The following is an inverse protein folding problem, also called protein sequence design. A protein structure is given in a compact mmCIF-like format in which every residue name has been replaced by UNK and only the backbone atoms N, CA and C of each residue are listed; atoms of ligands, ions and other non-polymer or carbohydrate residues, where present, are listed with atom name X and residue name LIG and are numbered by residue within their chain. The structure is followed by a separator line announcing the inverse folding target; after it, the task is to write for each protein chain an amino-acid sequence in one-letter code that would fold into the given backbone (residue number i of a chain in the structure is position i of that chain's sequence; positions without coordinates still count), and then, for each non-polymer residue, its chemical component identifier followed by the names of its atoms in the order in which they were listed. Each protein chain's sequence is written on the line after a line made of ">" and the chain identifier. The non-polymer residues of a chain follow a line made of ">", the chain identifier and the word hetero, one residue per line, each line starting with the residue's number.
data_IF_736069252481
#
_entry.id   IF_736069252481
#
_cell.length_a   1.000
_cell.length_b   1.000
_cell.length_c   1.000
_cell.angle_alpha   90.00
_cell.angle_beta   90.00
_cell.angle_gamma   90.00
#
_symmetry.space_group_name_H-M   'P 1'
#
loop_
_entity.id
_entity.type
_entity.pdbx_description
1 polymer ?
#
# COMPACT_ATOMS: atom_id res chain seq x y z
N UNK A 1 -38.25 -36.67 -60.52
CA UNK A 1 -37.78 -37.90 -60.22
C UNK A 1 -35.96 -37.71 -60.84
N UNK A 2 -34.99 -37.91 -60.32
CA UNK A 2 -34.91 -38.92 -59.35
C UNK A 2 -33.43 -38.38 -58.39
N UNK A 3 -33.20 -38.38 -57.09
CA UNK A 3 -32.88 -39.20 -56.41
C UNK A 3 -31.04 -38.43 -56.02
N UNK A 4 -31.14 -38.03 -54.60
CA UNK A 4 -29.89 -37.90 -54.05
C UNK A 4 -28.85 -39.08 -53.73
N UNK A 5 -27.66 -39.08 -53.65
CA UNK A 5 -27.10 -39.80 -52.65
C UNK A 5 -26.62 -38.69 -51.92
N UNK A 6 -26.76 -38.96 -50.49
CA UNK A 6 -26.23 -38.59 -49.04
C UNK A 6 -24.86 -39.06 -48.84
N UNK A 7 -23.87 -38.36 -49.23
CA UNK A 7 -22.62 -38.82 -48.56
C UNK A 7 -22.07 -38.46 -47.19
N UNK A 8 -23.24 -39.26 -46.31
CA UNK A 8 -22.62 -39.06 -44.75
C UNK A 8 -21.21 -39.47 -44.60
N UNK A 9 -20.33 -38.41 -45.04
CA UNK A 9 -18.83 -38.44 -44.41
C UNK A 9 -19.07 -38.10 -42.51
N UNK A 10 -18.51 -39.61 -42.01
CA UNK A 10 -18.76 -39.67 -40.77
C UNK A 10 -17.57 -39.09 -40.27
N UNK A 11 -17.78 -37.97 -39.71
CA UNK A 11 -16.76 -36.80 -39.27
C UNK A 11 -16.73 -37.61 -37.81
N UNK A 12 -14.92 -37.92 -37.04
CA UNK A 12 -15.16 -38.05 -35.61
C UNK A 12 -15.57 -36.89 -34.52
N UNK A 13 -16.26 -37.53 -33.89
CA UNK A 13 -16.37 -36.61 -32.77
C UNK A 13 -15.40 -35.95 -32.00
N UNK A 14 -14.43 -37.02 -32.36
CA UNK A 14 -13.59 -36.27 -31.03
C UNK A 14 -12.84 -34.41 -31.28
N UNK A 15 -13.09 -34.15 -32.49
CA UNK A 15 -12.55 -33.06 -33.44
C UNK A 15 -13.39 -31.61 -32.75
N UNK A 16 -13.91 -31.73 -31.55
CA UNK A 16 -14.60 -30.51 -30.88
C UNK A 16 -14.77 -30.48 -29.66
N UNK A 17 -13.23 -31.15 -28.52
CA UNK A 17 -12.87 -30.50 -27.46
C UNK A 17 -11.56 -29.61 -27.42
N UNK A 18 -11.12 -29.64 -28.48
CA UNK A 18 -9.88 -28.85 -27.78
C UNK A 18 -10.08 -27.24 -28.11
N UNK A 19 -11.14 -26.70 -28.73
CA UNK A 19 -11.05 -24.88 -28.74
C UNK A 19 -12.12 -24.46 -27.56
N UNK A 20 -12.91 -25.05 -26.58
CA UNK A 20 -13.13 -24.27 -25.56
C UNK A 20 -12.67 -24.06 -24.50
N UNK A 21 -11.66 -24.55 -24.02
CA UNK A 21 -10.46 -24.82 -22.93
C UNK A 21 -9.46 -23.54 -23.23
N UNK A 22 -9.00 -23.46 -24.67
CA UNK A 22 -8.07 -22.19 -24.10
C UNK A 22 -8.73 -21.01 -24.34
N UNK A 23 -9.72 -20.44 -24.73
CA UNK A 23 -10.48 -19.10 -24.62
C UNK A 23 -10.83 -18.99 -23.00
N UNK A 24 -11.36 -19.93 -22.36
CA UNK A 24 -12.14 -19.59 -21.34
C UNK A 24 -10.74 -19.32 -20.25
N UNK A 25 -9.63 -20.45 -20.20
CA UNK A 25 -8.35 -20.00 -19.48
C UNK A 25 -7.94 -18.52 -19.81
N UNK A 26 -7.90 -17.58 -21.20
CA UNK A 26 -7.59 -16.63 -21.81
C UNK A 26 -8.04 -15.64 -20.76
N UNK A 27 -9.90 -15.59 -21.04
CA UNK A 27 -10.72 -14.88 -20.38
C UNK A 27 -10.25 -14.96 -18.88
N UNK A 28 -10.04 -16.07 -18.15
CA UNK A 28 -9.95 -16.10 -17.06
C UNK A 28 -8.35 -15.52 -16.13
N UNK A 29 -7.55 -15.74 -16.95
CA UNK A 29 -6.40 -14.83 -16.89
C UNK A 29 -6.52 -13.29 -16.90
N UNK A 30 -7.05 -13.11 -18.06
CA UNK A 30 -7.49 -11.20 -18.12
C UNK A 30 -8.51 -10.93 -17.19
N UNK A 31 -8.96 -11.31 -16.67
CA UNK A 31 -10.09 -11.04 -15.41
C UNK A 31 -8.85 -11.04 -13.82
N UNK A 32 -8.45 -12.06 -14.00
CA UNK A 32 -7.71 -12.14 -12.75
C UNK A 32 -6.67 -11.20 -12.82
N UNK A 33 -5.58 -10.85 -13.72
CA UNK A 33 -4.96 -9.65 -14.03
C UNK A 33 -5.63 -8.01 -13.62
N UNK A 34 -6.56 -8.16 -14.19
CA UNK A 34 -7.61 -6.62 -13.87
C UNK A 34 -7.86 -6.60 -12.30
N UNK A 35 -8.45 -7.84 -12.06
CA UNK A 35 -8.76 -8.13 -11.04
C UNK A 35 -7.43 -7.37 -9.81
N UNK A 36 -6.26 -8.07 -9.72
CA UNK A 36 -5.02 -7.69 -9.38
C UNK A 36 -4.78 -6.28 -9.57
N UNK A 37 -4.78 -5.81 -11.25
CA UNK A 37 -4.51 -4.15 -10.91
C UNK A 37 -5.51 -3.21 -9.88
N UNK A 38 -6.92 -3.64 -9.92
CA UNK A 38 -7.86 -2.94 -9.17
C UNK A 38 -7.33 -2.79 -7.30
N UNK A 39 -6.89 -4.03 -6.81
CA UNK A 39 -6.55 -4.34 -6.01
C UNK A 39 -5.23 -3.44 -5.31
N UNK A 40 -4.41 -3.78 -6.23
CA UNK A 40 -2.68 -2.64 -6.10
C UNK A 40 -3.10 -1.30 -6.31
N UNK A 41 -4.27 -1.02 -7.06
CA UNK A 41 -4.80 0.73 -7.07
C UNK A 41 -5.19 1.46 -5.92
N UNK A 42 -6.22 0.09 -5.15
CA UNK A 42 -7.02 0.23 -3.99
C UNK A 42 -5.51 0.42 -2.73
N UNK A 43 -5.02 -0.88 -3.08
CA UNK A 43 -4.27 -1.13 -1.72
C UNK A 43 -3.26 0.24 -1.91
N UNK A 44 -2.76 1.18 -3.06
CA UNK A 44 -1.94 2.11 -3.31
C UNK A 44 -2.71 3.12 -2.67
N UNK A 45 -3.83 3.73 -3.23
CA UNK A 45 -4.58 5.09 -2.41
C UNK A 45 -4.53 4.79 -1.09
N UNK A 46 -4.45 3.55 -0.41
CA UNK A 46 -4.65 3.24 0.54
C UNK A 46 -3.95 4.09 1.49
N UNK A 47 -2.59 3.30 1.06
CA UNK A 47 -1.13 3.65 1.66
C UNK A 47 -1.19 4.88 1.26
N UNK A 48 -1.07 5.75 0.52
CA UNK A 48 -1.02 7.12 0.19
C UNK A 48 -1.80 7.78 0.92
N UNK A 49 -3.28 7.53 1.95
CA UNK A 49 -3.56 8.05 2.63
C UNK A 49 -3.46 7.70 4.12
N UNK A 50 -2.59 6.57 4.49
CA UNK A 50 -1.94 6.72 5.57
C UNK A 50 -0.54 7.56 6.09
N UNK A 51 -0.15 7.76 5.19
CA UNK A 51 1.38 8.56 4.75
C UNK A 51 0.85 9.89 5.58
N UNK A 52 -0.80 10.13 5.67
CA UNK A 52 -0.82 11.54 6.19
C UNK A 52 -1.58 11.54 7.11
N UNK A 53 -1.53 10.43 7.70
CA UNK A 53 -2.21 10.49 9.16
C UNK A 53 -1.40 10.63 10.19
N UNK A 54 -1.61 10.95 11.15
CA UNK A 54 -0.92 11.34 12.85
C UNK A 54 -0.70 9.90 13.41
N UNK A 55 -2.23 9.05 13.12
CA UNK A 55 -2.26 8.00 14.10
C UNK A 55 -1.15 6.73 13.68
N UNK A 56 0.16 6.79 14.03
CA UNK A 56 1.28 6.02 13.46
C UNK A 56 1.50 4.74 14.86
N UNK A 57 2.02 5.97 16.20
CA UNK A 57 2.33 5.78 17.50
C UNK A 57 1.25 6.65 18.67
N UNK A 58 0.78 6.49 19.48
CA UNK A 58 0.20 6.66 20.48
C UNK A 58 0.77 6.89 21.79
N UNK A 59 1.39 7.91 22.22
CA UNK A 59 2.28 8.07 23.62
C UNK A 59 1.39 8.68 25.00
N UNK A 60 1.45 7.99 25.77
CA UNK A 60 0.29 8.42 27.03
C UNK A 60 1.67 9.42 27.89
N UNK A 61 1.20 10.48 28.40
CA UNK A 61 1.97 11.44 28.92
C UNK A 61 1.46 11.80 30.07
N UNK A 62 1.96 11.91 31.24
CA UNK A 62 1.44 12.61 32.58
C UNK A 62 1.16 13.94 32.21
N UNK A 63 0.12 14.34 32.87
CA UNK A 63 -0.45 15.59 32.82
C UNK A 63 0.74 16.75 33.03
N UNK A 64 1.31 17.58 32.17
CA UNK A 64 1.98 18.28 32.93
C UNK A 64 1.15 19.68 32.02
N UNK A 65 2.22 20.72 32.83
CA UNK A 65 1.07 22.16 32.74
C UNK A 65 0.95 22.84 31.46
N UNK A 66 1.38 22.15 30.38
CA UNK A 66 1.21 22.58 28.60
C UNK A 66 0.62 22.06 27.86
N UNK A 67 0.72 20.53 28.29
CA UNK A 67 -0.56 19.30 27.22
C UNK A 67 -1.35 18.99 28.24
N UNK A 68 -2.77 19.43 27.99
CA UNK A 68 -3.78 19.07 28.71
C UNK A 68 -4.47 17.90 28.37
N UNK A 69 -3.79 17.21 27.95
CA UNK A 69 -4.94 15.95 27.14
C UNK A 69 -4.51 14.60 27.69
N UNK A 70 -2.98 14.71 28.34
CA UNK A 70 -2.25 13.52 28.49
C UNK A 70 -1.91 12.42 27.23
N UNK A 71 -2.14 12.81 26.16
CA UNK A 71 -2.08 12.04 24.40
C UNK A 71 -1.21 12.82 23.78
N UNK A 72 -0.56 12.16 22.91
CA UNK A 72 1.02 12.58 22.25
C UNK A 72 0.54 11.36 20.72
N UNK A 73 0.74 12.22 19.54
CA UNK A 73 0.37 11.20 18.63
C UNK A 73 1.30 11.57 17.66
N UNK A 74 2.13 10.69 17.39
CA UNK A 74 3.28 10.60 16.41
C UNK A 74 2.71 10.24 14.89
N UNK A 75 3.25 10.66 13.87
CA UNK A 75 2.95 10.19 12.09
C UNK A 75 4.00 10.66 11.40
N UNK A 76 3.55 10.55 10.34
CA UNK A 76 5.15 10.69 8.89
C UNK A 76 4.86 12.18 8.18
N UNK A 77 3.33 12.65 8.07
CA UNK A 77 2.91 13.52 7.49
C UNK A 77 2.26 14.33 8.39
N UNK A 78 2.19 15.89 8.51
CA UNK A 78 1.39 16.40 9.01
C UNK A 78 0.42 16.96 8.63
N UNK A 79 -0.91 16.80 8.54
CA UNK A 79 -2.20 17.78 8.11
C UNK A 79 -2.37 18.52 9.02
N UNK A 80 -2.24 20.14 8.99
CA UNK A 80 -1.74 21.04 10.01
C UNK A 80 -3.01 21.53 10.53
N UNK A 81 -4.32 20.51 11.04
CA UNK A 81 -5.90 21.04 10.87
C UNK A 81 -5.90 21.51 12.63
N UNK A 82 -5.66 21.43 13.62
CA UNK A 82 -6.46 21.22 14.78
C UNK A 82 -5.51 21.80 15.90
N UNK A 83 -4.07 20.85 15.85
CA UNK A 83 -4.00 20.61 17.31
C UNK A 83 -2.60 21.45 17.52
N UNK A 84 -1.81 21.70 18.34
CA UNK A 84 -0.09 22.14 18.54
C UNK A 84 0.57 21.45 17.65
N UNK A 85 0.88 21.17 16.53
CA UNK A 85 1.60 20.85 15.55
C UNK A 85 3.38 21.13 15.75
N UNK A 86 4.00 19.75 16.10
CA UNK A 86 5.12 20.12 15.71
C UNK A 86 6.11 19.59 15.03
N UNK A 87 6.38 20.06 13.40
CA UNK A 87 6.89 19.26 12.38
C UNK A 87 7.85 18.25 12.70
N UNK A 88 8.16 17.64 12.02
CA UNK A 88 9.74 17.05 12.74
C UNK A 88 10.52 16.44 11.32
N UNK A 89 11.19 16.94 11.28
CA UNK A 89 12.85 16.81 10.03
C UNK A 89 13.52 16.07 9.83
N UNK A 90 13.32 15.09 8.40
CA UNK A 90 14.21 13.97 8.36
C UNK A 90 15.83 14.26 9.06
N UNK A 91 16.03 15.37 8.94
CA UNK A 91 17.63 15.56 9.22
C UNK A 91 17.86 16.35 10.81
N UNK A 92 16.71 16.16 11.39
CA UNK A 92 16.94 16.24 13.25
C UNK A 92 17.26 15.44 13.58
N UNK A 93 18.06 15.78 14.54
CA UNK A 93 19.29 14.80 15.16
C UNK A 93 18.28 13.92 16.21
N UNK A 94 17.25 14.33 16.55
CA UNK A 94 16.48 13.64 17.40
C UNK A 94 15.15 12.59 16.55
N UNK A 95 14.93 12.76 15.20
CA UNK A 95 14.23 11.80 14.53
C UNK A 95 14.39 10.34 14.62
N UNK A 96 14.12 9.76 15.23
CA UNK A 96 13.98 8.50 14.77
C UNK A 96 14.13 8.04 13.48
N UNK A 97 14.86 6.57 13.63
CA UNK A 97 15.45 6.37 12.39
C UNK A 97 13.83 5.39 11.63
N UNK A 98 13.28 4.70 12.27
CA UNK A 98 11.96 4.04 12.18
C UNK A 98 10.69 5.45 11.60
N UNK A 99 11.11 6.42 12.03
CA UNK A 99 10.25 7.55 11.31
C UNK A 99 11.02 8.02 9.81
N UNK A 100 12.14 8.88 9.79
CA UNK A 100 13.02 9.05 8.72
C UNK A 100 12.60 8.29 7.65
N UNK A 101 12.83 6.79 7.93
CA UNK A 101 12.60 5.82 6.70
C UNK A 101 11.05 5.86 6.54
N UNK A 102 10.04 5.98 7.29
CA UNK A 102 8.94 6.39 6.78
C UNK A 102 8.70 7.07 5.73
N UNK A 103 8.87 8.66 6.25
CA UNK A 103 9.02 10.04 5.32
C UNK A 103 9.32 9.71 4.04
N UNK A 104 10.63 8.92 3.94
CA UNK A 104 11.45 8.56 2.60
C UNK A 104 10.34 7.55 1.85
N UNK A 105 10.27 6.33 2.59
CA UNK A 105 9.46 5.11 1.93
C UNK A 105 7.93 5.66 1.72
N UNK A 106 7.39 6.29 2.50
CA UNK A 106 6.19 6.99 1.77
C UNK A 106 6.06 7.58 0.27
N UNK A 107 6.63 8.42 0.28
CA UNK A 107 7.10 9.29 -0.96
C UNK A 107 7.69 8.28 -1.72
N UNK A 108 8.21 7.45 -1.70
CA UNK A 108 8.47 6.33 -2.56
C UNK A 108 7.18 5.17 -3.39
N UNK A 109 6.53 5.00 -1.99
CA UNK A 109 5.57 4.39 -2.49
C UNK A 109 4.37 5.32 -3.18
N UNK A 110 4.36 6.57 -2.91
CA UNK A 110 2.95 6.98 -3.37
C UNK A 110 3.45 7.13 -5.40
N UNK A 111 4.86 7.49 -5.05
CA UNK A 111 5.49 7.71 -6.73
C UNK A 111 6.03 6.36 -7.28
N UNK A 112 6.01 5.29 -6.70
CA UNK A 112 6.05 3.86 -7.83
C UNK A 112 4.37 3.43 -8.08
N UNK A 113 3.47 4.07 -6.94
CA UNK A 113 2.36 3.55 -7.21
C UNK A 113 1.75 4.64 -8.91
N UNK A 114 2.32 5.82 -9.11
CA UNK A 114 1.47 6.60 -10.14
C UNK A 114 2.55 6.17 -11.32
N UNK A 115 3.61 5.29 -11.47
CA UNK A 115 4.25 4.97 -12.70
C UNK A 115 3.31 3.94 -12.49
N UNK A 116 3.21 2.67 -11.70
CA UNK A 116 2.09 1.16 -11.94
C UNK A 116 0.98 2.11 -12.89
N UNK A 117 0.50 3.13 -12.46
CA UNK A 117 -1.25 3.67 -13.08
C UNK A 117 -0.56 3.43 -14.13
N UNK A 118 0.39 4.46 -14.54
CA UNK A 118 0.88 5.08 -16.12
C UNK A 118 0.71 3.78 -16.62
N UNK A 119 1.71 2.85 -15.89
CA UNK A 119 2.14 1.96 -17.09
C UNK A 119 0.82 0.96 -17.62
N UNK A 120 -0.42 0.58 -16.65
CA UNK A 120 -1.81 -0.09 -16.69
C UNK A 120 -2.44 0.94 -17.71
N UNK A 121 -2.68 2.03 -17.97
CA UNK A 121 -3.53 2.74 -18.80
C UNK A 121 -2.84 2.66 -20.28
N UNK A 122 -1.52 3.29 -19.86
CA UNK A 122 -1.19 3.42 -21.78
C UNK A 122 -0.53 2.31 -22.03
N UNK A 123 -0.41 1.02 -21.27
CA UNK A 123 0.09 -0.61 -21.61
C UNK A 123 -1.22 -0.93 -22.56
N UNK A 124 -2.65 -0.85 -22.10
CA UNK A 124 -3.51 -1.03 -23.06
C UNK A 124 -3.25 -1.17 -24.06
N UNK A 125 -3.03 0.47 -24.40
CA UNK A 125 -2.69 0.80 -26.02
C UNK A 125 -1.48 0.29 -27.20
N UNK A 126 -1.11 -0.41 -26.53
CA UNK A 126 1.13 -0.96 -26.66
C UNK A 126 0.79 -2.28 -27.49
N UNK A 127 -0.21 -3.00 -27.29
CA UNK A 127 -0.30 -4.06 -28.28
C UNK A 127 0.17 -5.32 -27.23
N UNK A 128 1.06 -5.06 -25.92
CA UNK A 128 1.91 -5.50 -25.11
C UNK A 128 1.48 -5.68 -24.27
N UNK A 129 -0.20 -6.31 -24.04
CA UNK A 129 -0.86 -6.23 -22.54
C UNK A 129 -0.32 -6.96 -21.41
N UNK A 130 0.13 -8.25 -21.62
CA UNK A 130 0.62 -9.00 -20.86
C UNK A 130 2.05 -8.91 -20.08
N UNK A 131 2.83 -7.85 -20.82
CA UNK A 131 3.91 -7.88 -20.27
C UNK A 131 3.42 -6.22 -19.52
N UNK A 132 3.03 -5.41 -19.73
CA UNK A 132 2.20 -4.21 -19.19
C UNK A 132 1.51 -4.55 -17.97
N UNK A 133 0.83 -5.22 -17.59
CA UNK A 133 0.22 -6.11 -16.80
C UNK A 133 1.33 -6.45 -15.70
N UNK A 134 2.31 -7.59 -16.31
CA UNK A 134 3.61 -8.14 -15.55
C UNK A 134 3.74 -6.76 -14.84
N UNK A 135 4.43 -5.81 -15.73
CA UNK A 135 5.15 -4.43 -15.07
C UNK A 135 4.63 -3.89 -14.19
N UNK A 136 3.22 -3.75 -14.26
CA UNK A 136 2.32 -2.69 -13.71
C UNK A 136 2.15 -3.52 -12.12
N UNK A 137 1.97 -4.94 -12.38
CA UNK A 137 1.81 -5.89 -10.69
C UNK A 137 3.12 -5.77 -10.10
N UNK A 138 4.30 -5.53 -10.74
CA UNK A 138 5.76 -5.58 -10.40
C UNK A 138 6.14 -4.49 -9.84
N UNK A 139 5.27 -3.24 -10.12
CA UNK A 139 5.26 -1.77 -9.52
C UNK A 139 4.63 -1.95 -8.24
N UNK A 140 3.17 -2.71 -7.93
CA UNK A 140 2.23 -2.34 -7.32
C UNK A 140 2.99 -3.13 -5.97
N UNK A 141 3.69 -4.55 -6.12
CA UNK A 141 4.33 -5.25 -5.36
C UNK A 141 5.50 -4.52 -4.68
N UNK A 142 6.36 -3.77 -5.59
CA UNK A 142 7.09 -2.81 -5.00
C UNK A 142 6.64 -1.66 -4.10
N UNK A 143 5.54 -1.09 -4.48
CA UNK A 143 4.76 -0.27 -3.60
C UNK A 143 4.31 -0.56 -2.25
N UNK A 144 3.82 -1.95 -2.18
CA UNK A 144 3.51 -2.72 -1.13
C UNK A 144 4.40 -2.62 -0.19
N UNK A 145 5.88 -3.71 -0.95
CA UNK A 145 6.68 -3.65 -0.31
C UNK A 145 7.81 -2.31 0.23
N UNK A 146 7.66 -1.23 -0.12
CA UNK A 146 7.96 0.26 0.33
C UNK A 146 6.88 0.63 1.46
N UNK A 147 5.83 0.51 1.21
CA UNK A 147 4.62 1.00 2.63
C UNK A 147 4.85 -0.10 3.69
N UNK A 148 4.96 -1.52 3.46
CA UNK A 148 4.87 -2.45 4.84
C UNK A 148 5.85 -2.16 5.91
N UNK A 149 7.40 -1.67 5.14
CA UNK A 149 8.25 -1.76 5.73
C UNK A 149 8.39 -0.84 6.90
N UNK A 150 7.85 0.60 6.42
CA UNK A 150 7.79 1.57 7.69
C UNK A 150 6.76 1.13 9.00
N UNK A 151 5.78 0.25 8.17
CA UNK A 151 4.49 0.17 8.77
C UNK A 151 4.78 -0.86 10.14
N UNK A 152 6.03 -1.98 9.68
CA UNK A 152 6.46 -3.19 10.34
C UNK A 152 7.27 -2.50 11.44
N UNK A 153 8.21 -1.60 11.13
CA UNK A 153 9.25 -0.95 11.50
C UNK A 153 8.75 -0.52 12.87
N UNK A 154 7.43 0.71 12.81
CA UNK A 154 6.83 1.59 13.66
C UNK A 154 6.58 0.41 14.39
N UNK A 155 5.69 -0.62 14.12
CA UNK A 155 5.20 -1.55 15.31
C UNK A 155 6.17 -2.00 16.08
N UNK A 156 7.19 -2.73 15.43
CA UNK A 156 8.72 -3.44 16.39
C UNK A 156 8.54 -2.24 17.45
N UNK A 157 9.11 -0.97 17.03
CA UNK A 157 9.33 0.17 17.65
C UNK A 157 8.40 0.50 18.57
N UNK A 158 7.45 0.33 18.67
CA UNK A 158 6.12 0.40 19.49
C UNK A 158 6.15 -0.41 20.44
N UNK A 159 5.91 -1.92 19.98
CA UNK A 159 6.31 -2.88 20.84
C UNK A 159 7.76 -3.45 21.80
N UNK A 160 8.97 -2.94 20.94
CA UNK A 160 9.83 -2.98 22.07
C UNK A 160 9.69 -1.62 23.16
N UNK A 161 9.24 -1.02 22.99
CA UNK A 161 9.44 0.59 24.11
C UNK A 161 10.15 1.56 23.62
N UNK A 162 10.30 1.56 22.54
CA UNK A 162 11.69 2.18 22.31
C UNK A 162 11.06 3.78 22.33
N UNK A 163 11.83 4.57 23.09
CA UNK A 163 11.28 6.24 23.33
C UNK A 163 12.36 7.12 22.49
N UNK A 164 11.25 8.09 21.85
CA UNK A 164 12.07 9.44 21.33
C UNK A 164 12.69 10.68 22.29
N UNK A 165 13.72 10.82 22.25
CA UNK A 165 13.79 11.81 23.40
C UNK A 165 13.89 13.04 22.37
N UNK A 166 12.44 13.97 22.70
CA UNK A 166 12.65 15.09 22.00
C UNK A 166 12.80 16.30 23.11
N UNK A 167 13.20 17.05 21.93
CA UNK A 167 14.10 18.64 22.15
C UNK A 167 12.41 19.20 23.11
N UNK A 168 13.01 20.17 24.75
CA UNK A 168 12.46 20.84 25.00
C UNK A 168 11.08 21.63 24.51
N UNK A 169 11.49 21.96 23.32
CA UNK A 169 10.50 22.93 22.32
C UNK A 169 9.41 22.22 22.32
N UNK A 170 9.18 20.77 22.28
CA UNK A 170 7.78 20.05 22.14
C UNK A 170 6.90 19.84 23.53
N UNK A 171 7.59 20.23 24.46
CA UNK A 171 6.78 20.17 25.83
C UNK A 171 6.54 18.50 26.07
N UNK A 172 7.18 17.35 25.41
CA UNK A 172 7.13 15.92 25.75
C UNK A 172 8.39 15.86 26.62
N UNK A 173 7.92 15.09 27.57
CA UNK A 173 9.19 14.22 28.29
C UNK A 173 9.67 13.08 27.99
N UNK A 174 11.28 12.96 27.93
CA UNK A 174 11.70 11.95 27.28
C UNK A 174 11.25 10.55 26.46
N UNK A 175 10.48 10.30 27.68
CA UNK A 175 9.69 8.96 27.98
C UNK A 175 8.08 9.17 27.94
N UNK A 176 7.39 8.18 27.10
CA UNK A 176 6.22 8.06 27.78
C UNK A 176 5.74 7.07 28.96
N UNK A 177 4.66 7.20 29.65
CA UNK A 177 3.75 6.32 30.69
C UNK A 177 4.06 5.37 29.85
N UNK A 178 3.13 4.81 28.85
CA UNK A 178 2.46 3.79 28.33
C UNK A 178 2.60 4.46 26.29
N UNK A 179 2.85 3.48 25.43
CA UNK A 179 2.94 3.58 24.17
C UNK A 179 1.78 2.53 23.42
N UNK A 180 1.19 2.91 22.63
CA UNK A 180 0.90 2.10 21.63
C UNK A 180 0.30 2.17 20.01
N UNK A 181 0.26 1.09 19.64
CA UNK A 181 0.10 0.92 18.07
C UNK A 181 -0.88 1.93 17.35
N UNK A 182 -0.92 2.71 16.91
CA UNK A 182 -1.94 3.67 16.57
C UNK A 182 -2.82 2.91 15.55
N UNK A 183 -4.34 3.59 15.04
CA UNK A 183 -5.13 2.64 14.35
C UNK A 183 -4.58 2.33 12.82
N UNK A 184 -3.51 3.92 12.47
CA UNK A 184 -2.76 4.00 10.81
C UNK A 184 -1.56 2.81 10.45
N UNK A 185 -1.49 1.84 11.27
CA UNK A 185 -0.54 0.50 11.84
C UNK A 185 -1.72 -0.28 10.91
N UNK A 186 -2.82 -0.79 11.76
CA UNK A 186 -3.30 -1.24 11.08
C UNK A 186 -3.66 -1.53 9.93
N UNK A 187 -4.63 -0.11 9.39
CA UNK A 187 -4.93 0.18 7.81
C UNK A 187 -3.39 -0.16 7.11
N UNK A 188 -2.46 -0.03 7.34
CA UNK A 188 -1.00 0.02 6.88
C UNK A 188 -0.70 -1.58 6.43
N UNK A 189 -1.00 -2.30 7.28
CA UNK A 189 -0.96 -3.68 6.78
C UNK A 189 -1.86 -4.13 6.20
N UNK A 190 -3.41 -3.78 5.83
CA UNK A 190 -4.37 -3.67 4.81
C UNK A 190 -4.03 -3.58 3.67
N UNK A 191 -3.13 -2.34 3.66
CA UNK A 191 -2.69 -1.69 2.28
C UNK A 191 -1.52 -2.74 1.51
N UNK A 192 -0.99 -2.85 1.95
CA UNK A 192 -0.04 -4.06 1.16
C UNK A 192 -0.20 -5.64 1.11
#
# INVERSE_FOLDING_TARGET
>A
MTAIPEEEIFAPSWCRVSAVLPMAYLAQSVHLQFAGLVLGFVGWIIASSISGMNDWRIWYVDNQTVVTGGLAWVGVHILDSTEICKSISLTDSFTPPEIAAAQVLCMVTIGVGVVANLNAIFGVDSGHLRLTFAIAGSLYWLTAACSLVPVFWNMNSVVANLTIDFPPDFYLPSAPVKQEVGSGIGIGIGSG
#
